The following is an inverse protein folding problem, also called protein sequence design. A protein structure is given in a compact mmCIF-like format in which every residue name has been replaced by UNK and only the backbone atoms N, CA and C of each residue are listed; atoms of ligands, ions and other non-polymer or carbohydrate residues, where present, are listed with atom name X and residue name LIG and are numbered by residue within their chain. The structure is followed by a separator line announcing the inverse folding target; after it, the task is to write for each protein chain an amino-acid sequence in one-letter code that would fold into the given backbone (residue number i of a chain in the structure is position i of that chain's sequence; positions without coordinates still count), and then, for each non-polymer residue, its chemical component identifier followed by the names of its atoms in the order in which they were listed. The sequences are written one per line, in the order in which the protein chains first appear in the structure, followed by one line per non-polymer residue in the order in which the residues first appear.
data_IF_148409754762
#
_entry.id   IF_148409754762
#
_cell.length_a   1.000
_cell.length_b   1.000
_cell.length_c   1.000
_cell.angle_alpha   90.00
_cell.angle_beta   90.00
_cell.angle_gamma   90.00
#
_symmetry.space_group_name_H-M   'P 1'
#
loop_
_entity.id
_entity.type
_entity.pdbx_description
1 polymer ?
#
# COMPACT_ATOMS: atom_id res chain seq x y z
N UNK A 1 13.19 -8.90 -7.28
CA UNK A 1 12.27 -7.47 -7.43
C UNK A 1 11.07 -7.37 -8.28
N UNK A 2 11.23 -7.30 -9.61
CA UNK A 2 10.64 -7.87 -10.76
C UNK A 2 9.41 -8.90 -10.29
N UNK A 3 10.05 -10.04 -10.33
CA UNK A 3 8.99 -11.41 -10.59
C UNK A 3 8.23 -11.14 -9.25
N UNK A 4 9.01 -10.13 -7.88
CA UNK A 4 8.10 -10.51 -6.69
C UNK A 4 6.64 -9.73 -7.06
N UNK A 5 6.51 -8.79 -7.74
CA UNK A 5 5.52 -8.03 -8.67
C UNK A 5 4.25 -9.20 -9.63
N UNK A 6 5.22 -9.94 -10.43
CA UNK A 6 4.73 -10.67 -11.67
C UNK A 6 4.28 -12.11 -10.67
N UNK A 7 4.51 -12.72 -9.34
CA UNK A 7 3.62 -13.52 -9.21
C UNK A 7 2.12 -13.16 -8.51
N UNK A 8 2.08 -11.80 -8.33
CA UNK A 8 0.86 -11.74 -7.91
C UNK A 8 -0.82 -11.84 -8.88
N UNK A 9 -0.36 -11.37 -10.12
CA UNK A 9 -1.68 -11.16 -11.02
C UNK A 9 -2.14 -12.77 -10.98
N UNK A 10 -3.71 -13.09 -11.03
CA UNK A 10 -4.08 -14.43 -11.38
C UNK A 10 -3.67 -15.31 -12.65
N UNK A 11 -2.97 -16.22 -12.55
CA UNK A 11 -2.79 -16.33 -14.25
C UNK A 11 -3.65 -17.61 -14.29
N UNK A 12 -4.59 -17.56 -14.53
CA UNK A 12 -5.90 -18.75 -14.96
C UNK A 12 -5.78 -19.34 -15.89
N UNK A 13 -4.76 -18.56 -17.08
CA UNK A 13 -4.88 -19.69 -18.27
C UNK A 13 -4.15 -20.09 -18.77
N UNK A 14 -2.53 -19.93 -17.87
CA UNK A 14 -1.15 -20.69 -18.17
C UNK A 14 -0.94 -21.83 -17.15
N UNK A 15 -1.93 -21.88 -16.07
CA UNK A 15 -1.75 -23.02 -15.46
C UNK A 15 -2.14 -24.18 -15.33
N UNK A 16 -2.95 -24.81 -16.74
CA UNK A 16 -3.59 -25.65 -17.27
C UNK A 16 -2.62 -26.28 -18.12
N UNK A 17 -1.97 -27.58 -18.12
CA UNK A 17 -1.17 -28.21 -19.28
C UNK A 17 -1.42 -27.93 -20.74
N UNK A 18 -2.74 -27.99 -20.97
CA UNK A 18 -3.67 -27.86 -22.50
C UNK A 18 -3.32 -26.48 -22.54
N UNK A 19 -3.36 -25.61 -21.14
CA UNK A 19 -3.91 -24.25 -21.79
C UNK A 19 -2.25 -23.40 -22.33
N UNK A 20 -1.56 -23.66 -21.86
CA UNK A 20 -0.07 -23.95 -22.69
C UNK A 20 -0.11 -23.92 -23.94
N UNK A 21 -0.45 -24.87 -24.73
CA UNK A 21 -0.13 -25.32 -25.72
C UNK A 21 -1.24 -25.02 -26.91
N UNK A 22 -2.15 -24.67 -26.40
CA UNK A 22 -3.62 -23.88 -26.96
C UNK A 22 -3.16 -22.65 -26.88
N UNK A 23 -2.80 -21.78 -26.38
CA UNK A 23 -3.16 -20.04 -25.79
C UNK A 23 -1.89 -19.18 -25.87
N UNK A 24 -0.42 -19.62 -26.58
CA UNK A 24 1.26 -19.47 -26.12
C UNK A 24 0.87 -18.10 -26.22
N UNK A 25 0.08 -18.03 -27.61
CA UNK A 25 0.62 -16.17 -28.30
C UNK A 25 -0.28 -15.12 -27.11
N UNK A 26 -1.60 -15.83 -26.63
CA UNK A 26 -2.11 -15.04 -25.28
C UNK A 26 -1.85 -15.07 -23.75
N UNK A 27 -0.70 -15.71 -23.98
CA UNK A 27 -0.44 -16.00 -22.57
C UNK A 27 0.68 -14.79 -22.62
N UNK A 28 1.68 -15.36 -23.37
CA UNK A 28 2.61 -14.34 -23.90
C UNK A 28 2.52 -12.66 -23.71
N UNK A 29 1.26 -12.38 -24.56
CA UNK A 29 1.03 -11.22 -24.23
C UNK A 29 0.43 -10.36 -23.13
N UNK A 30 -0.04 -11.67 -22.38
CA UNK A 30 -0.84 -11.18 -20.76
C UNK A 30 0.66 -10.61 -20.09
N UNK A 31 1.96 -11.60 -19.96
CA UNK A 31 2.94 -11.56 -19.47
C UNK A 31 3.47 -10.38 -19.73
N UNK A 32 3.62 -9.78 -21.02
CA UNK A 32 4.19 -8.42 -22.05
C UNK A 32 3.53 -7.48 -21.24
N UNK A 33 2.25 -7.69 -20.77
CA UNK A 33 1.19 -6.78 -20.54
C UNK A 33 1.65 -6.29 -18.94
N UNK A 34 1.73 -7.76 -18.00
CA UNK A 34 2.25 -7.90 -16.42
C UNK A 34 3.64 -7.18 -16.28
N UNK A 35 4.52 -7.61 -17.00
CA UNK A 35 6.16 -7.19 -16.95
C UNK A 35 5.59 -5.17 -17.37
N UNK A 36 5.13 -5.16 -18.14
CA UNK A 36 5.14 -3.20 -18.19
C UNK A 36 4.34 -3.10 -17.13
N UNK A 37 2.98 -3.36 -16.45
CA UNK A 37 2.65 -3.01 -15.28
C UNK A 37 3.33 -2.79 -13.73
N UNK A 38 4.06 -3.96 -14.08
CA UNK A 38 5.43 -4.31 -12.81
C UNK A 38 6.21 -3.20 -13.13
N UNK A 39 6.82 -2.77 -13.96
CA UNK A 39 7.89 -1.94 -14.35
C UNK A 39 7.22 -0.21 -14.15
N UNK A 40 6.15 0.19 -14.54
CA UNK A 40 5.14 1.19 -13.93
C UNK A 40 4.76 1.66 -12.90
N UNK A 41 4.89 0.15 -12.07
CA UNK A 41 4.82 0.32 -10.82
C UNK A 41 6.25 0.59 -9.56
N UNK A 42 7.22 -0.18 -10.22
CA UNK A 42 8.27 0.12 -9.84
C UNK A 42 8.77 1.50 -9.83
N UNK A 43 8.41 1.79 -10.74
CA UNK A 43 8.83 3.60 -10.98
C UNK A 43 8.12 4.28 -9.90
N UNK A 44 6.62 4.31 -10.05
CA UNK A 44 6.14 4.94 -9.11
C UNK A 44 6.64 4.51 -8.05
N UNK A 45 6.80 3.38 -7.23
CA UNK A 45 7.55 3.20 -5.93
C UNK A 45 9.33 4.19 -6.00
N UNK A 46 9.80 4.52 -6.96
CA UNK A 46 11.04 4.71 -7.18
C UNK A 46 12.19 3.28 -6.64
N UNK A 47 11.93 2.49 -7.45
CA UNK A 47 12.52 1.12 -7.22
C UNK A 47 13.20 0.58 -8.08
N UNK A 48 12.73 1.24 -9.97
CA UNK A 48 12.75 0.65 -11.14
C UNK A 48 14.70 0.22 -10.91
N UNK A 49 15.29 1.02 -10.51
CA UNK A 49 17.22 0.78 -10.00
C UNK A 49 17.39 -0.72 -9.82
N UNK A 50 16.23 -1.73 -8.38
CA UNK A 50 16.39 -2.53 -8.52
C UNK A 50 15.17 -3.46 -8.96
N UNK A 51 15.71 -3.63 -10.07
CA UNK A 51 14.62 -4.43 -10.64
C UNK A 51 14.97 -5.87 -10.78
N UNK A 52 15.99 -6.04 -11.06
CA UNK A 52 16.89 -7.25 -10.91
C UNK A 52 17.44 -7.66 -10.00
N UNK A 53 17.33 -7.10 -8.56
CA UNK A 53 17.81 -7.62 -7.37
C UNK A 53 16.73 -8.35 -6.95
N UNK A 54 17.39 -8.52 -5.85
CA UNK A 54 16.79 -9.69 -4.79
C UNK A 54 16.30 -9.23 -3.97
N UNK A 55 15.15 -9.25 -3.34
CA UNK A 55 14.00 -8.59 -2.73
C UNK A 55 14.73 -9.08 -1.52
N UNK A 56 15.17 -10.35 -1.13
CA UNK A 56 16.28 -10.23 0.45
C UNK A 56 17.01 -8.91 0.69
N UNK A 57 17.39 -8.66 -0.84
CA UNK A 57 18.60 -7.58 -0.29
C UNK A 57 18.05 -6.32 -0.13
N UNK A 58 16.72 -6.19 -0.24
CA UNK A 58 15.99 -4.92 -0.02
C UNK A 58 15.96 -4.52 1.12
N UNK A 59 16.01 -3.02 1.55
CA UNK A 59 16.15 -2.67 3.19
C UNK A 59 14.87 -2.49 3.75
N UNK A 60 14.44 -2.68 4.65
CA UNK A 60 13.29 -2.79 5.26
C UNK A 60 12.24 -1.75 4.94
N UNK A 61 12.28 -0.36 4.49
CA UNK A 61 11.93 0.69 3.97
C UNK A 61 11.18 0.13 2.34
N UNK A 62 12.33 -0.40 1.39
CA UNK A 62 12.29 -0.40 0.40
C UNK A 62 11.47 -1.87 0.46
N UNK A 63 11.14 -3.10 1.45
CA UNK A 63 10.38 -4.07 1.58
C UNK A 63 9.13 -3.15 1.37
N UNK A 64 8.74 -2.51 2.34
CA UNK A 64 7.49 -1.96 2.60
C UNK A 64 6.80 -1.38 1.04
N UNK A 65 7.96 -0.56 0.68
CA UNK A 65 7.34 0.23 -0.94
C UNK A 65 6.92 -1.13 -1.68
N UNK A 66 7.58 -2.20 -1.92
CA UNK A 66 7.18 -3.51 -2.62
C UNK A 66 6.09 -4.24 -2.19
N UNK A 67 5.72 -4.09 -1.10
CA UNK A 67 4.55 -4.53 -0.62
C UNK A 67 3.69 -3.61 -0.91
N UNK A 68 3.51 -2.60 -1.36
CA UNK A 68 2.47 -1.41 -1.76
C UNK A 68 2.61 -2.33 -3.14
N UNK A 69 3.68 -1.95 -3.87
CA UNK A 69 3.56 -2.62 -5.25
C UNK A 69 2.70 -4.00 -5.79
N UNK A 70 3.15 -4.98 -5.02
CA UNK A 70 2.71 -6.13 -5.25
C UNK A 70 0.90 -5.98 -5.07
N UNK A 71 0.20 -4.99 -3.71
CA UNK A 71 -1.25 -4.51 -4.00
C UNK A 71 -1.51 -3.97 -5.14
N UNK A 72 -1.03 -3.22 -5.61
CA UNK A 72 -1.06 -2.28 -7.06
C UNK A 72 -1.31 -3.00 -8.19
N UNK A 73 -0.46 -4.63 -8.08
CA UNK A 73 -0.56 -5.71 -9.22
C UNK A 73 -2.35 -5.99 -9.72
N UNK A 74 -2.73 -5.90 -8.68
CA UNK A 74 -3.99 -6.03 -8.49
C UNK A 74 -5.51 -5.12 -9.21
N UNK A 75 -4.83 -3.85 -9.21
CA UNK A 75 -5.93 -2.67 -9.09
C UNK A 75 -7.24 -2.98 -8.40
N UNK A 76 -6.65 -2.97 -6.91
CA UNK A 76 -7.71 -3.04 -6.28
C UNK A 76 -8.66 -1.93 -5.91
N UNK A 77 -10.10 -1.58 -5.74
CA UNK A 77 -10.83 -0.46 -5.08
C UNK A 77 -10.64 -0.45 -3.47
N UNK A 78 -10.52 -1.17 -2.72
CA UNK A 78 -10.13 -0.68 -1.56
C UNK A 78 -8.82 -1.20 -0.97
N UNK A 79 -7.76 -0.30 -0.97
CA UNK A 79 -6.67 -1.27 0.13
C UNK A 79 -6.56 -0.91 1.76
N UNK A 80 -6.28 -1.77 2.24
CA UNK A 80 -6.29 -2.46 3.42
C UNK A 80 -4.36 -1.43 4.12
N UNK A 81 -4.42 -0.95 4.88
CA UNK A 81 -3.00 -0.31 5.19
C UNK A 81 -2.85 -0.26 6.85
N UNK A 82 -1.78 -0.98 7.40
CA UNK A 82 -1.67 -1.89 9.09
C UNK A 82 -0.46 -1.30 8.99
N UNK A 83 -0.27 0.15 10.36
CA UNK A 83 1.03 0.12 10.87
C UNK A 83 1.80 0.39 9.41
N UNK A 84 1.83 0.70 8.83
CA UNK A 84 2.95 0.95 7.34
C UNK A 84 3.83 2.39 7.47
N UNK A 85 3.26 3.02 8.85
CA UNK A 85 4.60 3.99 9.02
C UNK A 85 5.35 3.39 10.32
N UNK A 86 5.14 2.23 11.14
CA UNK A 86 5.50 1.94 11.84
C UNK A 86 7.21 1.35 11.46
N UNK A 87 8.06 1.88 12.01
CA UNK A 87 9.73 1.47 12.00
C UNK A 87 10.34 2.24 10.57
N UNK A 88 9.60 3.41 9.99
CA UNK A 88 9.94 4.17 8.84
C UNK A 88 10.21 5.18 9.66
N UNK A 89 11.61 5.93 8.52
CA UNK A 89 12.05 7.45 8.62
C UNK A 89 11.22 8.02 8.24
N UNK A 90 11.23 9.28 8.77
CA UNK A 90 10.57 10.55 8.43
C UNK A 90 10.33 10.80 6.30
N UNK A 91 11.77 10.31 5.87
CA UNK A 91 12.09 10.72 4.59
C UNK A 91 10.81 9.77 3.43
N UNK A 92 11.16 8.32 4.25
CA UNK A 92 10.70 7.20 3.54
C UNK A 92 8.93 7.59 3.98
N UNK A 93 8.73 7.96 5.01
CA UNK A 93 7.32 8.39 5.32
C UNK A 93 6.32 9.50 4.53
N UNK A 94 7.05 10.58 4.38
CA UNK A 94 6.88 11.21 3.28
C UNK A 94 6.68 10.50 1.58
N UNK A 95 7.52 9.68 1.54
CA UNK A 95 7.23 9.29 0.35
C UNK A 95 6.33 8.37 -0.19
N UNK A 96 5.83 7.29 1.45
CA UNK A 96 4.70 6.83 0.83
C UNK A 96 3.42 7.88 1.44
N UNK A 97 2.96 9.00 2.15
CA UNK A 97 2.14 9.60 1.94
C UNK A 97 2.39 10.16 0.38
N UNK A 98 3.33 10.44 -0.33
CA UNK A 98 3.39 10.86 -1.47
C UNK A 98 2.20 9.79 -2.76
N UNK A 99 3.07 8.53 -2.47
CA UNK A 99 2.15 7.36 -2.91
C UNK A 99 0.92 7.42 -2.90
N UNK A 100 0.50 7.21 -2.04
CA UNK A 100 -0.58 7.01 -1.32
C UNK A 100 -1.40 7.70 -1.91
N UNK A 101 -1.45 9.79 -1.97
CA UNK A 101 -2.04 10.29 -2.64
C UNK A 101 -2.48 10.47 -3.91
N UNK A 102 -1.19 10.26 -4.98
CA UNK A 102 -0.97 9.49 -5.74
C UNK A 102 -2.18 8.96 -6.41
N UNK A 103 -1.82 7.80 -5.71
CA UNK A 103 -3.14 6.53 -6.16
C UNK A 103 -4.51 6.80 -5.83
N UNK A 104 -5.00 7.67 -4.41
CA UNK A 104 -5.98 7.94 -4.22
C UNK A 104 -6.58 8.86 -5.33
N UNK A 105 -5.88 9.82 -6.03
CA UNK A 105 -6.09 10.58 -6.84
C UNK A 105 -6.62 9.72 -8.61
N UNK A 106 -5.58 9.55 -8.36
CA UNK A 106 -4.78 9.17 -9.99
C UNK A 106 -6.03 7.56 -10.25
N UNK A 107 -5.77 6.61 -9.32
CA UNK A 107 -6.17 5.41 -9.66
C UNK A 107 -7.63 5.61 -8.92
N UNK A 108 -8.00 6.34 -8.09
CA UNK A 108 -9.02 6.99 -7.63
C UNK A 108 -9.46 5.09 -6.10
N UNK A 109 -8.01 4.71 -5.76
CA UNK A 109 -8.28 3.78 -4.97
C UNK A 109 -9.10 3.93 -3.70
N UNK A 110 -9.47 3.21 -2.51
CA UNK A 110 -9.80 3.81 -1.48
C UNK A 110 -9.22 3.31 -0.36
N UNK A 111 -8.71 4.11 0.43
CA UNK A 111 -7.21 3.79 1.56
C UNK A 111 -7.80 3.35 2.93
N UNK A 112 -8.15 2.38 3.35
CA UNK A 112 -8.24 2.27 5.06
C UNK A 112 -7.18 2.17 5.69
N UNK A 113 -6.61 2.87 6.60
CA UNK A 113 -5.41 2.60 7.26
C UNK A 113 -5.34 2.16 8.82
N UNK A 114 -4.57 1.49 9.22
CA UNK A 114 -4.51 1.63 10.94
C UNK A 114 -3.64 2.06 11.30
N UNK A 115 -3.22 3.45 12.20
CA UNK A 115 -2.15 3.86 12.26
C UNK A 115 -1.95 4.59 13.60
N UNK A 116 -1.23 5.04 14.77
CA UNK A 116 -1.29 5.22 16.22
C UNK A 116 -0.68 6.72 15.73
N UNK A 117 -0.08 7.11 14.78
CA UNK A 117 0.55 8.45 14.36
C UNK A 117 -0.71 9.65 13.73
N UNK A 118 -1.29 10.57 14.83
CA UNK A 118 -1.96 11.23 14.43
C UNK A 118 -1.28 12.48 13.35
N UNK A 119 0.23 12.63 13.34
CA UNK A 119 0.70 13.54 11.78
C UNK A 119 0.62 12.67 10.74
N UNK A 120 0.91 11.49 10.78
CA UNK A 120 0.86 11.10 9.63
C UNK A 120 -0.69 10.70 9.34
N UNK A 121 -1.66 10.22 9.84
CA UNK A 121 -2.65 9.93 9.53
C UNK A 121 -3.89 11.20 9.33
N UNK A 122 -2.78 12.70 9.57
CA UNK A 122 -3.76 14.08 9.83
C UNK A 122 -3.48 14.49 8.13
N UNK A 123 -2.47 13.73 7.48
CA UNK A 123 -2.03 14.33 6.17
C UNK A 123 -2.67 13.22 5.11
N UNK A 124 -3.29 12.25 5.75
CA UNK A 124 -3.86 11.24 4.87
C UNK A 124 -5.49 11.22 4.54
N UNK A 125 -6.08 11.47 5.51
CA UNK A 125 -7.52 10.90 5.70
C UNK A 125 -8.54 12.33 6.44
N UNK A 126 -9.81 12.56 5.54
CA UNK A 126 -10.27 12.82 5.93
C UNK A 126 -11.30 12.86 7.09
N UNK A 127 -11.64 11.34 7.54
CA UNK A 127 -12.24 11.09 8.60
C UNK A 127 -11.07 10.24 9.25
N UNK A 128 -11.34 10.28 10.48
CA UNK A 128 -10.68 9.50 11.61
C UNK A 128 -11.49 8.75 12.38
N UNK A 129 -11.69 7.82 12.76
CA UNK A 129 -12.06 6.65 13.58
C UNK A 129 -11.57 6.85 14.82
N UNK A 130 -11.28 6.70 16.02
CA UNK A 130 -10.84 6.82 17.12
C UNK A 130 -11.39 5.07 17.79
N UNK A 131 -10.59 3.97 18.23
CA UNK A 131 -11.33 2.79 18.81
C UNK A 131 -9.82 3.10 20.05
N UNK A 132 -10.46 2.54 21.41
CA UNK A 132 -10.18 1.94 22.51
C UNK A 132 -11.00 0.83 23.08
N UNK A 133 -9.91 0.04 23.71
CA UNK A 133 -10.29 -1.44 24.28
C UNK A 133 -11.01 -2.14 23.60
N UNK A 134 -11.35 -2.23 22.19
CA UNK A 134 -11.90 -2.74 21.07
C UNK A 134 -13.28 -1.97 20.67
N UNK A 135 -13.34 -0.90 21.19
CA UNK A 135 -15.04 -0.08 21.21
C UNK A 135 -14.95 1.17 20.25
N UNK A 136 -15.96 1.42 20.01
CA UNK A 136 -15.79 2.78 19.05
C UNK A 136 -15.60 3.76 19.50
N UNK A 137 -15.03 4.52 19.74
CA UNK A 137 -15.13 5.58 21.00
C UNK A 137 -15.10 7.43 20.39
N UNK A 138 -14.86 7.39 19.12
CA UNK A 138 -15.36 8.85 18.36
C UNK A 138 -15.37 8.87 16.94
N UNK A 139 -15.54 9.31 15.92
CA UNK A 139 -14.74 9.71 14.70
C UNK A 139 -14.99 11.09 14.30
N UNK A 140 -14.22 12.05 13.59
CA UNK A 140 -14.56 13.09 12.63
C UNK A 140 -12.74 13.46 12.32
N UNK A 141 -13.24 14.78 11.50
CA UNK A 141 -11.56 15.57 10.77
C UNK A 141 -10.44 15.10 12.35
N UNK A 142 -9.46 15.95 11.92
CA UNK A 142 -8.44 15.84 12.96
C UNK A 142 -8.36 16.67 13.55
N UNK A 143 -8.87 17.64 13.41
CA UNK A 143 -9.33 18.71 14.59
C UNK A 143 -10.09 18.57 15.70
N UNK A 144 -11.12 17.87 15.21
CA UNK A 144 -12.36 17.41 15.91
C UNK A 144 -11.77 16.18 17.13
N UNK A 145 -11.12 15.39 16.34
CA UNK A 145 -10.23 13.93 17.11
C UNK A 145 -9.21 14.78 18.23
N UNK A 146 -8.35 15.91 18.12
CA UNK A 146 -7.24 16.25 18.55
C UNK A 146 -8.04 17.24 19.86
N UNK A 147 -9.09 17.70 19.78
CA UNK A 147 -10.08 18.05 20.43
C UNK A 147 -10.89 17.73 21.86
N UNK A 148 -11.38 16.42 21.45
CA UNK A 148 -11.72 15.52 22.09
C UNK A 148 -11.37 15.19 23.59
N UNK A 149 -11.94 15.47 24.17
CA UNK A 149 -11.19 15.20 25.76
C UNK A 149 -10.88 13.62 26.28
N UNK A 150 -11.93 12.83 25.49
CA UNK A 150 -11.85 11.31 25.81
C UNK A 150 -10.76 10.74 25.30
N UNK A 151 -10.45 10.85 23.93
CA UNK A 151 -9.05 11.20 23.45
C UNK A 151 -7.92 11.38 24.02
N UNK A 152 -8.02 12.63 23.94
CA UNK A 152 -7.10 13.45 24.79
C UNK A 152 -6.68 12.34 26.11
N UNK A 153 -7.60 11.99 26.82
CA UNK A 153 -7.47 11.26 28.13
C UNK A 153 -6.57 9.70 27.78
N UNK A 154 -7.25 9.29 26.84
CA UNK A 154 -6.77 7.88 26.93
C UNK A 154 -5.50 7.95 25.62
N UNK A 155 -4.93 8.76 25.20
CA UNK A 155 -3.71 8.68 24.23
C UNK A 155 -3.06 9.41 24.75
N UNK A 156 -2.94 10.82 25.38
CA UNK A 156 -1.64 11.59 25.75
C UNK A 156 -1.76 11.92 27.24
N UNK A 157 -2.56 10.95 28.34
CA UNK A 157 -2.72 10.23 29.32
C UNK A 157 -3.11 12.00 30.13
N UNK A 158 -3.87 11.24 31.32
CA UNK A 158 -4.19 12.28 32.47
C UNK A 158 -2.72 12.33 33.12
N UNK A 159 -2.73 13.89 32.69
CA UNK A 159 -1.35 14.58 33.64
C UNK A 159 -2.47 14.87 35.01
#
# INVERSE_FOLDING_TARGET
VLDNLLVVPPNKIGETFFGQWFFEKKIKKIEEINVKKAQDILDILGLSHLEKEYAGNLSGGQKKLLELGRVMMIDPEIILLDEVGAGVNKTLLKKITNIIKKLNKEKKYTFIMIEHDLDFISKLCDTIIVMAEGQFLTQGNIQQIKSNQKVIDIYLGKT
#
